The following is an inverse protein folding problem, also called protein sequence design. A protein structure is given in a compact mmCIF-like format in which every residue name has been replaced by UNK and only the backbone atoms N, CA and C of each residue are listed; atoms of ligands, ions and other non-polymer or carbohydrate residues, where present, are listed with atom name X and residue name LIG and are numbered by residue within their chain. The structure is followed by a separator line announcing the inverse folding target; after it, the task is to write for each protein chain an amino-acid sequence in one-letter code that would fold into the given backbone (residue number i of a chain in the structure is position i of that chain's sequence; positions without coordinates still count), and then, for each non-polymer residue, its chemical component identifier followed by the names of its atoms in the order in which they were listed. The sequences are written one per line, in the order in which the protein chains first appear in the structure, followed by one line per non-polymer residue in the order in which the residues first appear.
data_IF_480925080944
#
_entry.id   IF_480925080944
#
_cell.length_a   1.000
_cell.length_b   1.000
_cell.length_c   1.000
_cell.angle_alpha   90.00
_cell.angle_beta   90.00
_cell.angle_gamma   90.00
#
_symmetry.space_group_name_H-M   'P 1'
#
loop_
_entity.id
_entity.type
_entity.pdbx_description
1 polymer ?
#
# COMPACT_ATOMS: atom_id res chain seq x y z
N UNK A 1 -11.97 18.79 1.33
CA UNK A 1 -11.15 17.75 1.58
C UNK A 1 -9.89 17.85 1.64
N UNK A 2 -9.35 16.94 2.93
CA UNK A 2 -7.79 17.47 2.99
C UNK A 2 -7.04 17.05 1.84
N UNK A 3 -6.01 17.59 1.57
CA UNK A 3 -5.08 17.47 0.33
C UNK A 3 -4.30 15.97 0.32
N UNK A 4 -3.80 15.84 1.92
CA UNK A 4 -3.18 14.69 1.94
C UNK A 4 -3.73 13.75 1.54
N UNK A 5 -4.68 13.70 2.37
CA UNK A 5 -5.88 12.00 2.01
C UNK A 5 -6.27 11.49 0.66
N UNK A 6 -6.01 12.64 -0.07
CA UNK A 6 -6.56 12.59 -1.25
C UNK A 6 -5.08 11.75 -2.12
N UNK A 7 -3.78 12.55 -1.75
CA UNK A 7 -2.40 12.59 -2.22
C UNK A 7 -2.41 10.90 -1.64
N UNK A 8 -2.40 10.67 -0.40
CA UNK A 8 -2.11 8.99 0.33
C UNK A 8 -3.11 8.16 -0.25
N UNK A 9 -4.53 8.74 -0.87
CA UNK A 9 -5.22 7.44 -1.29
C UNK A 9 -4.81 7.13 -2.63
N UNK A 10 -4.33 8.13 -3.48
CA UNK A 10 -3.33 7.91 -5.38
C UNK A 10 -2.24 7.00 -4.83
N UNK A 11 -1.51 7.40 -3.86
CA UNK A 11 -0.48 6.42 -3.53
C UNK A 11 -0.03 5.27 -2.62
N UNK A 12 -0.81 5.20 -2.08
CA UNK A 12 -0.78 3.93 -1.19
C UNK A 12 -0.35 2.82 -1.87
N UNK A 13 -0.98 2.32 -3.00
CA UNK A 13 -0.08 0.71 -3.75
C UNK A 13 1.03 1.49 -4.53
N UNK A 14 1.24 2.77 -4.46
CA UNK A 14 2.68 2.93 -5.70
C UNK A 14 3.47 1.83 -6.04
N UNK A 15 4.15 1.32 -4.40
CA UNK A 15 4.69 0.05 -4.77
C UNK A 15 4.78 -1.16 -5.50
N UNK A 16 3.48 -1.45 -5.48
CA UNK A 16 2.79 -2.85 -6.54
C UNK A 16 3.27 -2.03 -7.91
N UNK A 17 3.34 -0.65 -8.61
CA UNK A 17 3.76 0.04 -9.79
C UNK A 17 5.07 -0.72 -9.45
N UNK A 18 6.07 0.02 -8.96
CA UNK A 18 7.52 -0.13 -8.52
C UNK A 18 7.69 -1.48 -8.75
N UNK A 19 7.17 -2.63 -8.40
CA UNK A 19 7.55 -4.37 -8.39
C UNK A 19 7.23 -4.53 -9.90
N UNK A 20 6.32 -3.84 -10.13
CA UNK A 20 5.28 -4.41 -11.74
C UNK A 20 6.34 -3.75 -12.72
N UNK A 21 7.15 -2.44 -12.72
CA UNK A 21 8.07 -1.91 -13.99
C UNK A 21 9.13 -2.64 -13.48
N UNK A 22 9.82 -4.07 -13.00
CA UNK A 22 11.26 -4.77 -12.78
C UNK A 22 12.11 -3.59 -12.66
N UNK A 23 11.85 -3.07 -11.43
CA UNK A 23 13.49 -2.39 -11.33
C UNK A 23 14.19 -3.29 -10.79
N UNK A 24 15.11 -4.47 -11.01
CA UNK A 24 15.39 -5.30 -10.38
C UNK A 24 16.78 -4.87 -9.71
N UNK A 25 17.41 -3.38 -10.43
CA UNK A 25 18.76 -2.99 -10.09
C UNK A 25 18.04 -2.16 -9.17
N UNK A 26 16.83 -0.95 -8.72
CA UNK A 26 16.76 -0.17 -7.60
C UNK A 26 16.18 -1.31 -6.47
N UNK A 27 15.22 -2.70 -6.41
CA UNK A 27 15.13 -3.48 -5.43
C UNK A 27 16.22 -3.90 -4.85
N UNK A 28 17.60 -4.74 -5.75
CA UNK A 28 19.02 -5.11 -4.88
C UNK A 28 19.30 -3.85 -4.75
N UNK A 29 19.38 -2.88 -5.15
CA UNK A 29 20.63 -1.83 -4.25
C UNK A 29 19.90 -2.04 -3.00
N UNK A 30 18.67 -1.67 -2.81
CA UNK A 30 17.62 -1.11 -1.07
C UNK A 30 18.15 -2.48 -0.47
N UNK A 31 17.55 -3.56 -0.98
CA UNK A 31 17.86 -5.16 -0.37
C UNK A 31 19.32 -4.67 0.35
N UNK A 32 20.36 -4.56 -0.46
CA UNK A 32 21.73 -3.96 -0.16
C UNK A 32 22.15 -3.14 0.85
N UNK A 33 21.41 -2.39 0.73
CA UNK A 33 21.52 -0.92 2.12
C UNK A 33 20.81 -1.86 3.31
N UNK A 34 19.42 -2.14 3.48
CA UNK A 34 18.70 -2.72 4.68
C UNK A 34 19.06 -3.50 5.20
N UNK A 35 20.15 -4.53 4.68
CA UNK A 35 20.84 -5.76 5.14
C UNK A 35 21.66 -4.83 6.22
N UNK A 36 22.48 -3.59 6.41
CA UNK A 36 23.27 -2.85 7.22
C UNK A 36 22.38 -2.82 8.54
N UNK A 37 21.07 -2.42 7.84
CA UNK A 37 19.70 -2.01 8.89
C UNK A 37 19.38 -3.09 9.80
N UNK A 38 19.54 -3.96 9.83
CA UNK A 38 19.19 -5.34 10.63
C UNK A 38 17.30 -5.68 9.90
N UNK A 39 16.87 -5.35 8.49
CA UNK A 39 15.77 -5.30 8.23
C UNK A 39 15.59 -6.46 7.49
N UNK A 40 14.62 -7.40 7.43
CA UNK A 40 14.72 -8.74 6.88
C UNK A 40 14.20 -8.12 5.77
N UNK A 41 14.62 -9.61 5.14
CA UNK A 41 14.15 -9.58 3.30
C UNK A 41 12.57 -9.62 2.95
N UNK A 42 11.42 -10.34 3.88
CA UNK A 42 10.95 -10.62 3.63
C UNK A 42 10.31 -8.92 3.96
N UNK A 43 10.55 -8.23 4.89
CA UNK A 43 10.17 -6.37 5.00
C UNK A 43 10.23 -5.66 3.99
N UNK A 44 11.42 -5.70 3.20
CA UNK A 44 11.98 -5.09 2.07
C UNK A 44 10.83 -5.72 0.78
N UNK A 45 10.08 -7.12 1.21
CA UNK A 45 9.76 -7.37 -0.06
C UNK A 45 8.30 -6.79 -0.42
N UNK A 46 7.93 -6.31 0.97
CA UNK A 46 6.17 -5.55 1.26
C UNK A 46 6.28 -4.56 0.24
N UNK A 47 5.11 -4.19 -0.44
CA UNK A 47 4.99 -3.08 -1.46
C UNK A 47 4.91 -1.76 -0.53
N UNK A 48 4.42 -2.06 0.46
CA UNK A 48 4.26 -0.39 1.65
C UNK A 48 5.29 -0.11 1.68
N UNK A 49 6.27 -0.95 2.50
CA UNK A 49 7.48 -0.86 2.57
C UNK A 49 8.37 -0.01 1.40
N UNK A 50 8.29 -1.03 0.10
CA UNK A 50 8.96 0.04 -1.06
C UNK A 50 8.52 0.85 -1.38
N UNK A 51 6.96 1.26 -1.58
CA UNK A 51 5.87 2.53 -1.60
C UNK A 51 6.70 3.74 -1.24
N UNK A 52 7.09 3.42 0.47
CA UNK A 52 6.90 4.03 1.53
C UNK A 52 8.50 5.02 1.38
N UNK A 53 9.30 4.00 0.95
CA UNK A 53 11.02 4.06 0.87
C UNK A 53 10.88 4.96 -0.61
N UNK A 54 10.01 4.61 -1.93
CA UNK A 54 9.90 5.65 -3.10
C UNK A 54 9.96 6.58 -2.74
N UNK A 55 8.56 7.03 -2.10
CA UNK A 55 7.92 8.29 -1.69
C UNK A 55 9.14 9.14 -1.06
N UNK A 56 10.24 8.60 -0.03
CA UNK A 56 10.69 9.35 0.77
C UNK A 56 11.77 10.96 -0.23
N UNK A 57 12.01 10.13 -1.40
CA UNK A 57 12.45 10.97 -2.60
C UNK A 57 11.35 12.17 -3.08
N UNK A 58 10.11 12.33 -2.79
CA UNK A 58 9.51 13.01 -3.66
C UNK A 58 8.84 14.01 -2.46
N UNK A 59 8.50 13.59 -1.33
CA UNK A 59 7.92 14.42 -0.05
C UNK A 59 8.61 13.79 1.35
N UNK A 60 8.60 15.00 2.51
CA UNK A 60 8.90 14.70 3.44
C UNK A 60 7.81 14.71 4.80
N UNK A 61 6.98 14.91 4.07
CA UNK A 61 5.68 14.72 5.02
C UNK A 61 5.43 13.37 5.53
N UNK A 62 5.74 13.44 6.72
CA UNK A 62 5.06 12.22 7.60
C UNK A 62 4.00 11.60 7.27
N UNK A 63 2.43 12.04 7.24
CA UNK A 63 0.92 11.74 7.00
C UNK A 63 0.82 11.01 6.16
N UNK A 64 1.71 11.34 4.84
CA UNK A 64 1.41 11.12 3.24
C UNK A 64 2.31 9.97 3.09
N UNK A 65 3.82 9.65 4.19
CA UNK A 65 5.01 8.76 4.22
C UNK A 65 3.83 7.24 5.18
N UNK A 66 3.94 7.55 6.35
CA UNK A 66 3.14 6.70 7.00
C UNK A 66 1.55 5.96 6.78
N UNK A 67 1.31 7.19 5.71
CA UNK A 67 -0.27 6.18 5.15
C UNK A 67 0.15 5.43 4.31
N UNK A 68 0.97 5.48 3.56
CA UNK A 68 1.25 4.52 2.28
C UNK A 68 2.60 3.17 3.16
N UNK A 69 2.90 3.50 4.04
CA UNK A 69 3.49 2.26 4.95
C UNK A 69 2.23 2.00 5.83
N UNK A 70 1.48 2.46 6.37
CA UNK A 70 0.63 1.44 7.08
C UNK A 70 -1.37 1.04 6.63
N UNK A 71 -1.11 1.18 5.27
CA UNK A 71 -2.51 0.97 4.92
C UNK A 71 -3.09 -0.28 4.69
N UNK A 72 -1.95 -1.43 5.29
CA UNK A 72 -2.31 -2.90 5.28
C UNK A 72 -2.98 -3.32 7.02
N UNK A 73 -3.52 -4.42 6.90
CA UNK A 73 -3.43 -4.29 8.59
C UNK A 73 -2.75 -5.64 9.22
N UNK A 74 -1.94 -5.96 8.67
CA UNK A 74 -0.59 -6.31 9.89
C UNK A 74 0.08 -4.84 10.09
N UNK A 75 0.40 -4.00 9.47
CA UNK A 75 1.26 -3.10 9.63
C UNK A 75 0.78 -2.25 10.43
N UNK A 76 -0.82 -1.61 10.32
CA UNK A 76 -1.27 -0.61 11.03
C UNK A 76 -1.59 -1.44 12.60
N UNK A 77 -2.12 -2.75 12.77
CA UNK A 77 -2.41 -3.02 14.12
C UNK A 77 -0.98 -2.80 15.28
N UNK A 78 0.04 -3.16 14.33
CA UNK A 78 1.38 -2.55 15.33
C UNK A 78 2.08 -1.77 15.23
N UNK A 79 1.24 -0.46 14.71
CA UNK A 79 1.99 0.52 14.91
C UNK A 79 1.57 2.01 15.68
N UNK A 80 2.66 2.51 16.44
CA UNK A 80 2.61 3.63 17.46
C UNK A 80 2.29 4.92 16.06
N UNK A 81 0.91 4.99 16.44
CA UNK A 81 0.55 6.51 15.72
C UNK A 81 -0.38 6.86 16.36
N UNK A 82 -0.63 8.28 16.01
CA UNK A 82 -1.63 9.30 16.23
C UNK A 82 -2.65 8.98 16.36
N UNK A 83 -3.73 8.89 17.17
CA UNK A 83 -5.48 8.74 16.70
C UNK A 83 -5.98 9.33 15.60
N UNK A 84 -5.28 10.37 15.45
CA UNK A 84 -5.95 11.33 14.16
C UNK A 84 -5.39 11.01 13.12
N UNK A 85 -4.60 9.94 12.56
CA UNK A 85 -3.71 9.81 11.69
C UNK A 85 -4.45 9.52 10.81
N UNK A 86 -4.13 10.09 9.49
CA UNK A 86 -4.87 9.81 7.87
C UNK A 86 -4.64 8.82 7.62
N UNK A 87 -3.77 7.67 8.59
CA UNK A 87 -3.23 6.20 7.81
C UNK A 87 -4.61 5.63 8.01
N UNK A 88 -5.33 5.34 9.20
CA UNK A 88 -6.87 4.83 9.54
C UNK A 88 -7.62 5.09 8.07
N UNK A 89 -8.00 6.19 7.64
CA UNK A 89 -9.14 6.34 6.47
C UNK A 89 -8.17 5.62 5.48
N UNK A 90 -6.95 5.68 5.08
CA UNK A 90 -6.50 5.72 3.96
C UNK A 90 -6.98 3.76 4.20
N UNK A 91 -6.32 3.29 5.50
CA UNK A 91 -6.63 1.38 5.86
C UNK A 91 -7.93 1.24 5.06
N UNK A 92 -9.09 1.97 6.24
CA UNK A 92 -10.66 1.80 6.01
C UNK A 92 -11.33 2.09 4.55
N UNK A 93 -10.49 2.89 3.58
CA UNK A 93 -10.95 3.44 2.72
C UNK A 93 -10.43 2.37 1.57
N UNK A 94 -9.27 1.42 1.83
CA UNK A 94 -9.11 0.43 0.42
C UNK A 94 -9.73 -0.48 1.00
N UNK A 95 -10.08 -0.85 2.37
CA UNK A 95 -10.95 -2.06 2.71
C UNK A 95 -12.50 -1.48 2.41
N UNK A 96 -12.73 -0.86 2.10
CA UNK A 96 -14.00 -0.06 1.50
C UNK A 96 -13.81 -0.36 0.07
N UNK A 97 -12.83 -0.44 -0.99
CA UNK A 97 -12.71 -0.36 -2.15
C UNK A 97 -12.93 -1.73 -2.65
N UNK A 98 -11.83 -2.23 -1.81
CA UNK A 98 -11.46 -3.84 -2.18
C UNK A 98 -12.72 -4.33 -1.66
N UNK A 99 -14.22 -4.59 -0.72
CA UNK A 99 -14.80 -5.27 -0.60
C UNK A 99 -16.01 -4.61 -1.59
N UNK A 100 -15.71 -3.35 -1.96
CA UNK A 100 -16.94 -3.14 -3.43
C UNK A 100 -16.46 -3.77 -4.74
N UNK A 101 -15.20 -4.14 -4.51
CA UNK A 101 -15.11 -4.75 -6.05
C UNK A 101 -15.20 -6.43 -5.80
N UNK A 102 -14.88 -6.92 -4.67
CA UNK A 102 -15.54 -8.10 -4.46
C UNK A 102 -16.90 -8.82 -4.85
N UNK A 103 -18.06 -7.75 -3.98
CA UNK A 103 -18.84 -7.75 -4.54
C UNK A 103 -19.63 -7.61 -6.20
N UNK A 104 -18.32 -7.20 -6.88
CA UNK A 104 -19.13 -6.57 -8.17
C UNK A 104 -18.39 -8.15 -8.97
N UNK A 105 -17.51 -8.51 -8.57
CA UNK A 105 -17.11 -9.79 -9.33
C UNK A 105 -17.78 -11.22 -9.07
N UNK A 106 -18.66 -11.05 -8.03
CA UNK A 106 -19.66 -11.93 -7.46
C UNK A 106 -20.68 -12.02 -8.12
N UNK A 107 -21.41 -11.30 -8.49
CA UNK A 107 -22.52 -11.03 -8.49
C UNK A 107 -22.05 -11.15 -10.82
N UNK A 108 -21.16 -10.27 -11.60
CA UNK A 108 -20.87 -11.08 -12.27
C UNK A 108 -20.69 -12.45 -12.87
N UNK A 109 -20.05 -13.09 -11.85
CA UNK A 109 -19.85 -14.41 -11.69
C UNK A 109 -20.76 -15.54 -12.02
N UNK A 110 -22.16 -15.01 -11.09
CA UNK A 110 -23.39 -15.45 -11.10
C UNK A 110 -23.85 -15.38 -12.25
N UNK A 111 -23.91 -13.95 -12.77
CA UNK A 111 -24.75 -14.06 -13.81
C UNK A 111 -24.28 -15.13 -15.59
N UNK A 112 -23.02 -14.96 -15.03
CA UNK A 112 -22.37 -15.66 -16.01
C UNK A 112 -22.81 -17.29 -16.23
N UNK A 113 -23.02 -18.18 -15.12
CA UNK A 113 -23.28 -18.86 -14.79
C UNK A 113 -25.01 -19.33 -15.06
N UNK A 114 -25.91 -18.36 -14.96
CA UNK A 114 -27.13 -18.09 -15.44
C UNK A 114 -27.07 -18.44 -16.73
N UNK A 115 -26.18 -17.62 -17.45
CA UNK A 115 -26.18 -17.86 -18.97
C UNK A 115 -25.65 -19.19 -19.73
N UNK A 116 -25.14 -19.80 -18.76
CA UNK A 116 -24.00 -20.94 -19.37
C UNK A 116 -25.79 -22.17 -19.14
N UNK A 117 -26.52 -22.48 -18.74
CA UNK A 117 -27.70 -22.74 -18.35
C UNK A 117 -28.86 -22.46 -19.02
#
# INVERSE_FOLDING_TARGET
MNEKVIISALLHDVGKLIQRAKMPDYISRLISQLKRENVSKREVTKHSFFGRYFIEKYTKDSDIQNSVLLHHNEEIENADISPNSIAYIIYISDNISAGADRRKNERDAENKKRCEK
#
